data_IF_341440962371
#
_entry.id   IF_341440962371
#
_cell.length_a   1.000
_cell.length_b   1.000
_cell.length_c   1.000
_cell.angle_alpha   90.00
_cell.angle_beta   90.00
_cell.angle_gamma   90.00
#
_symmetry.space_group_name_H-M   'P 1'
#
loop_
_entity.id
_entity.type
_entity.pdbx_description
1 polymer ?
#
# COMPACT_ATOMS: atom_id res chain seq x y z
N UNK A 1 11.13 36.83 51.32
CA UNK A 1 10.49 36.21 50.27
C UNK A 1 8.93 36.56 50.51
N UNK A 2 8.23 36.86 49.22
CA UNK A 2 7.20 37.88 49.05
C UNK A 2 6.33 36.34 49.22
N UNK A 3 5.41 36.73 50.13
CA UNK A 3 4.05 36.33 50.69
C UNK A 3 3.30 35.83 49.66
N UNK A 4 3.57 36.21 48.31
CA UNK A 4 2.84 36.21 47.17
C UNK A 4 2.99 35.27 46.71
N UNK A 5 4.37 34.89 46.21
CA UNK A 5 4.63 33.49 45.61
C UNK A 5 4.26 32.32 46.80
N UNK A 6 4.25 32.27 47.58
CA UNK A 6 3.99 31.11 48.52
C UNK A 6 2.39 30.64 48.28
N UNK A 7 1.82 31.47 48.33
CA UNK A 7 0.15 31.59 48.02
C UNK A 7 -0.42 30.86 46.78
N UNK A 8 1.13 30.71 45.72
CA UNK A 8 0.70 30.17 44.23
C UNK A 8 0.96 28.43 44.83
N UNK A 9 1.62 28.03 46.38
CA UNK A 9 1.59 26.29 46.05
C UNK A 9 0.70 25.81 46.53
N UNK A 10 0.32 24.75 46.55
CA UNK A 10 -1.12 24.02 47.10
C UNK A 10 -0.24 24.20 48.88
N UNK A 11 -1.32 23.87 49.78
CA UNK A 11 -0.96 24.35 50.90
C UNK A 11 -0.56 23.41 51.93
N UNK A 12 -0.94 22.37 51.54
CA UNK A 12 0.21 21.49 52.03
C UNK A 12 1.85 21.51 51.78
N UNK A 13 2.60 21.99 50.47
CA UNK A 13 3.46 22.03 50.48
C UNK A 13 4.37 23.31 51.21
N UNK A 14 2.87 24.35 51.21
CA UNK A 14 3.77 25.44 51.89
C UNK A 14 3.66 25.24 53.39
N UNK A 15 2.94 24.04 54.06
CA UNK A 15 3.26 23.86 55.42
C UNK A 15 4.38 22.72 55.43
N UNK A 16 4.92 22.23 54.94
CA UNK A 16 6.23 21.59 54.95
C UNK A 16 7.11 22.44 54.75
N UNK A 17 7.10 23.19 54.14
CA UNK A 17 8.01 24.34 53.74
C UNK A 17 8.62 24.93 54.63
N UNK A 18 6.95 25.51 55.53
CA UNK A 18 7.52 26.58 56.11
C UNK A 18 7.82 25.68 57.91
N UNK A 19 7.47 24.65 57.88
CA UNK A 19 7.72 23.77 58.91
C UNK A 19 9.06 23.54 58.87
N UNK A 20 9.99 22.90 57.56
CA UNK A 20 11.31 22.74 57.68
C UNK A 20 11.47 23.84 57.57
N UNK A 21 11.34 25.14 57.38
CA UNK A 21 12.24 26.19 57.43
C UNK A 21 12.56 26.25 59.15
N UNK A 22 11.28 26.54 59.89
CA UNK A 22 11.04 26.60 61.42
C UNK A 22 12.00 25.69 62.09
N UNK A 23 13.06 24.72 61.14
CA UNK A 23 13.18 23.58 62.34
C UNK A 23 12.48 22.55 62.62
N UNK A 24 10.91 22.58 62.66
CA UNK A 24 9.97 21.83 63.19
C UNK A 24 10.02 20.35 62.61
N UNK A 25 9.99 20.62 61.18
CA UNK A 25 10.32 19.23 60.64
C UNK A 25 11.55 18.75 60.36
N UNK A 26 12.21 17.69 60.36
CA UNK A 26 13.43 17.51 59.92
C UNK A 26 13.13 17.34 57.87
N UNK A 27 14.45 17.29 57.38
CA UNK A 27 14.51 17.60 55.97
C UNK A 27 14.27 15.75 55.43
N UNK A 28 14.41 15.05 56.53
CA UNK A 28 14.19 13.52 55.86
C UNK A 28 12.68 12.92 56.48
N UNK A 29 12.15 13.67 56.77
CA UNK A 29 10.76 13.58 57.36
C UNK A 29 9.83 14.01 56.48
N UNK A 30 10.23 15.22 55.80
CA UNK A 30 9.62 16.26 54.46
C UNK A 30 9.96 15.86 53.53
N UNK A 31 10.98 15.08 53.30
CA UNK A 31 11.30 13.96 51.77
C UNK A 31 10.65 12.98 51.80
N UNK A 32 10.67 11.90 52.95
CA UNK A 32 9.58 11.03 53.47
C UNK A 32 8.17 11.22 53.22
N UNK A 33 7.71 12.48 53.23
CA UNK A 33 6.51 12.63 53.30
C UNK A 33 5.83 12.83 51.40
N UNK A 34 6.84 14.02 51.08
CA UNK A 34 6.89 13.70 49.04
C UNK A 34 6.90 12.87 48.51
N UNK A 35 7.59 11.75 49.00
CA UNK A 35 7.92 10.51 48.47
C UNK A 35 6.62 9.54 48.55
N UNK A 36 5.62 9.53 50.22
CA UNK A 36 4.76 9.19 49.93
C UNK A 36 3.40 9.78 49.29
N UNK A 37 3.17 11.11 49.12
CA UNK A 37 2.50 11.75 47.97
C UNK A 37 2.51 11.47 46.60
N UNK A 38 3.83 11.34 46.22
CA UNK A 38 4.06 10.79 44.45
C UNK A 38 3.64 8.98 44.65
N UNK A 39 4.12 8.83 45.51
CA UNK A 39 3.31 7.28 45.47
C UNK A 39 1.93 6.37 45.93
N UNK A 40 1.11 7.85 46.66
CA UNK A 40 -0.26 7.46 46.36
C UNK A 40 -0.69 8.56 45.63
N UNK A 41 -0.02 9.17 44.31
CA UNK A 41 -0.38 9.89 43.13
C UNK A 41 -0.84 8.66 42.11
N UNK A 42 0.45 8.11 42.32
CA UNK A 42 0.69 7.18 41.12
C UNK A 42 -0.01 5.78 41.07
N UNK A 43 -0.75 5.66 42.73
CA UNK A 43 -1.86 4.59 43.01
C UNK A 43 -3.00 4.99 42.39
N UNK A 44 -3.48 6.45 42.58
CA UNK A 44 -4.83 6.88 42.43
C UNK A 44 -4.61 6.94 40.97
N UNK A 45 -3.34 7.30 40.33
CA UNK A 45 -3.70 7.78 38.57
C UNK A 45 -3.73 6.16 38.27
N UNK A 46 -3.06 4.82 39.16
CA UNK A 46 -3.09 3.36 38.78
C UNK A 46 -4.58 2.93 38.27
N UNK A 47 -5.17 3.75 39.57
CA UNK A 47 -6.49 2.67 40.02
C UNK A 47 -8.03 3.59 39.71
N UNK A 48 -7.30 4.80 38.90
CA UNK A 48 -8.99 6.05 38.59
C UNK A 48 -8.91 6.37 36.99
N UNK A 49 -7.44 6.48 36.87
CA UNK A 49 -7.46 7.30 35.15
C UNK A 49 -7.16 5.93 34.54
N UNK A 50 -7.62 5.62 33.29
CA UNK A 50 -7.27 4.52 32.69
C UNK A 50 -6.10 4.94 31.81
N UNK A 51 -4.85 4.14 31.62
CA UNK A 51 -3.46 4.14 31.36
C UNK A 51 -4.13 4.19 29.47
N UNK A 52 -5.15 3.23 29.33
CA UNK A 52 -5.28 3.15 27.57
C UNK A 52 -6.18 4.75 27.14
N UNK A 53 -6.30 5.45 28.15
CA UNK A 53 -6.87 6.30 27.52
C UNK A 53 -5.85 7.87 27.56
N UNK A 54 -4.78 7.67 28.48
CA UNK A 54 -3.43 8.26 28.46
C UNK A 54 -2.66 8.08 27.65
N UNK A 55 -2.47 7.01 26.96
CA UNK A 55 -1.76 6.69 26.13
C UNK A 55 -2.26 6.92 24.60
N UNK A 56 -3.90 6.70 24.78
CA UNK A 56 -4.51 7.30 23.43
C UNK A 56 -4.34 8.83 23.52
N UNK A 57 -4.43 9.72 24.93
CA UNK A 57 -4.36 11.06 24.50
C UNK A 57 -2.62 11.89 24.29
N UNK A 58 -2.17 11.00 24.37
CA UNK A 58 -0.59 10.88 23.87
C UNK A 58 -0.27 10.64 22.51
N UNK A 59 -0.67 9.63 22.18
CA UNK A 59 -0.75 9.55 20.79
C UNK A 59 -1.42 10.81 20.15
N UNK A 60 -2.80 10.96 20.67
CA UNK A 60 -3.45 12.01 19.51
C UNK A 60 -2.40 13.54 19.90
N UNK A 61 -1.74 13.68 20.94
CA UNK A 61 -1.13 14.93 21.03
C UNK A 61 -0.09 14.93 19.95
N UNK A 62 0.20 13.59 19.40
CA UNK A 62 1.80 13.07 18.94
C UNK A 62 1.46 13.26 17.76
N UNK A 63 0.31 13.12 17.01
CA UNK A 63 -0.61 13.29 15.82
C UNK A 63 -0.90 14.26 15.67
N UNK A 64 -1.45 15.10 16.16
CA UNK A 64 -1.67 17.04 15.90
C UNK A 64 -0.05 17.19 15.95
N UNK A 65 0.87 16.90 16.76
CA UNK A 65 2.33 17.65 16.48
C UNK A 65 2.56 17.38 14.86
N UNK A 66 2.94 15.89 14.89
CA UNK A 66 2.99 15.51 13.41
C UNK A 66 2.86 16.15 11.99
N UNK A 67 1.38 16.59 12.19
CA UNK A 67 0.66 16.88 11.17
C UNK A 67 0.76 17.99 11.05
N UNK A 68 0.77 18.62 12.16
CA UNK A 68 1.14 20.27 12.00
C UNK A 68 2.61 20.35 11.70
N UNK A 69 3.62 20.22 12.11
CA UNK A 69 5.05 20.03 12.02
C UNK A 69 5.05 19.36 10.58
N UNK A 70 4.81 18.77 9.82
CA UNK A 70 4.63 18.65 8.27
C UNK A 70 3.72 19.81 7.44
N UNK A 71 2.88 20.33 7.81
CA UNK A 71 2.50 21.45 7.32
C UNK A 71 3.05 22.82 7.63
N UNK A 72 3.93 23.11 8.65
CA UNK A 72 5.02 24.07 8.98
C UNK A 72 5.95 23.51 7.96
N UNK A 73 6.45 22.93 7.68
CA UNK A 73 7.56 22.85 6.98
C UNK A 73 7.84 22.66 6.01
N UNK A 74 6.32 22.22 5.14
CA UNK A 74 5.39 22.55 3.71
C UNK A 74 5.58 23.96 3.16
N UNK A 75 5.50 24.78 4.58
CA UNK A 75 5.01 26.50 4.29
C UNK A 75 6.31 26.92 4.38
N UNK A 76 7.46 26.40 5.47
CA UNK A 76 9.13 27.56 5.72
C UNK A 76 9.99 27.25 4.98
N UNK A 77 9.89 26.04 4.32
CA UNK A 77 11.02 24.65 3.54
C UNK A 77 12.02 24.60 4.04
N UNK A 78 11.61 24.69 5.61
CA UNK A 78 12.44 24.69 6.80
C UNK A 78 13.22 25.40 7.60
N UNK A 79 12.69 26.99 7.15
CA UNK A 79 13.12 28.22 6.99
C UNK A 79 12.80 28.65 8.81
N UNK A 80 13.60 28.91 9.82
CA UNK A 80 13.23 28.70 10.57
C UNK A 80 12.64 30.19 10.96
N UNK A 81 13.00 31.38 10.32
CA UNK A 81 12.82 32.61 10.56
C UNK A 81 11.58 32.71 9.97
N UNK A 82 10.96 32.42 8.55
CA UNK A 82 9.71 32.22 8.12
C UNK A 82 8.97 31.36 9.08
N UNK A 83 9.36 30.08 9.45
CA UNK A 83 8.40 29.97 10.23
C UNK A 83 7.79 30.31 11.61
N UNK A 84 8.83 31.31 12.43
CA UNK A 84 8.70 32.23 13.37
C UNK A 84 7.24 33.35 12.72
N UNK A 85 7.43 33.85 11.77
CA UNK A 85 6.23 34.26 10.90
C UNK A 85 5.22 34.10 11.06
N UNK A 86 5.20 32.94 10.27
CA UNK A 86 3.72 32.33 9.75
C UNK A 86 3.34 31.64 11.17
N UNK A 87 4.09 31.28 12.50
CA UNK A 87 3.39 31.14 13.84
C UNK A 87 2.69 32.23 14.05
N UNK A 88 3.33 33.40 13.93
CA UNK A 88 3.22 34.77 14.93
C UNK A 88 1.96 35.51 14.20
N UNK A 89 1.51 35.38 12.64
CA UNK A 89 0.87 36.20 11.50
C UNK A 89 0.02 35.47 11.74
N UNK A 90 -0.47 33.87 11.35
CA UNK A 90 -1.32 32.96 10.63
C UNK A 90 -1.84 31.76 11.88
N UNK A 91 -1.49 31.59 12.58
CA UNK A 91 -1.27 30.73 14.18
C UNK A 91 -1.09 29.44 13.43
N UNK A 92 -1.66 28.36 15.02
CA UNK A 92 -0.53 27.38 14.84
C UNK A 92 -2.02 26.24 14.19
N UNK A 93 -2.92 26.68 14.21
CA UNK A 93 -4.32 26.30 13.40
C UNK A 93 -4.34 26.00 11.87
N UNK A 94 -3.36 27.10 11.26
CA UNK A 94 -3.03 27.50 9.84
C UNK A 94 -2.12 26.06 9.13
N UNK A 95 -1.07 25.82 10.05
CA UNK A 95 0.01 24.97 9.83
C UNK A 95 -1.30 23.64 9.76
N UNK A 96 -1.51 23.30 10.76
CA UNK A 96 -2.19 22.08 11.46
C UNK A 96 -3.41 21.49 9.78
N UNK A 97 -4.22 22.65 9.68
CA UNK A 97 -4.33 22.84 8.27
C UNK A 97 -4.02 22.47 6.52
N UNK A 98 -2.72 23.30 6.87
CA UNK A 98 -2.35 22.84 5.56
C UNK A 98 -1.09 21.01 5.50
N UNK A 99 -0.68 20.76 7.05
CA UNK A 99 -0.63 19.35 7.09
C UNK A 99 -1.78 18.61 7.06
N UNK A 100 -2.94 18.86 7.38
CA UNK A 100 -4.04 18.08 7.24
C UNK A 100 -4.43 18.00 6.09
N UNK A 101 -4.67 19.01 5.05
CA UNK A 101 -4.17 18.67 3.32
C UNK A 101 -3.66 17.97 2.94
N UNK A 102 -2.19 18.05 2.66
CA UNK A 102 -1.01 17.10 2.68
C UNK A 102 -1.50 15.37 3.12
N UNK A 103 -1.63 15.19 3.91
CA UNK A 103 -2.59 14.20 4.70
C UNK A 103 -3.31 13.33 3.93
N UNK A 104 -4.52 14.29 3.64
CA UNK A 104 -5.69 14.15 2.37
C UNK A 104 -5.29 14.25 0.96
N UNK A 105 -4.35 14.07 0.83
CA UNK A 105 -3.78 13.79 -0.64
C UNK A 105 -3.63 12.79 -0.78
N UNK A 106 -2.67 11.80 0.00
CA UNK A 106 -2.99 10.21 -0.07
C UNK A 106 -4.21 9.50 -0.63
N UNK A 107 -5.23 10.08 0.22
CA UNK A 107 -6.21 9.42 -0.12
C UNK A 107 -7.13 9.68 -1.83
N UNK A 108 -6.43 11.05 -2.57
CA UNK A 108 -6.94 11.57 -3.44
C UNK A 108 -6.47 10.44 -4.67
N UNK A 109 -4.96 9.61 -4.31
CA UNK A 109 -3.81 9.40 -5.28
C UNK A 109 -4.42 7.69 -5.30
N UNK A 110 -4.57 7.18 -4.27
CA UNK A 110 -4.89 5.95 -4.34
C UNK A 110 -5.47 5.46 -2.79
N UNK A 111 -6.88 5.55 -3.09
CA UNK A 111 -8.03 5.36 -1.36
C UNK A 111 -7.69 3.96 -1.34
N UNK A 112 -7.31 3.11 -1.69
CA UNK A 112 -7.14 1.78 -1.10
C UNK A 112 -5.95 1.84 -0.44
N UNK A 113 -4.82 2.06 -1.42
CA UNK A 113 -3.56 2.26 -0.20
C UNK A 113 -3.57 3.41 0.79
N UNK A 114 -4.12 4.18 1.19
CA UNK A 114 -4.44 4.97 1.65
C UNK A 114 -5.30 4.50 2.70
N UNK A 115 -6.31 3.15 2.69
CA UNK A 115 -6.74 2.83 3.92
C UNK A 115 -5.70 2.07 4.93
N UNK A 116 -4.93 1.34 3.89
CA UNK A 116 -4.03 0.76 4.76
C UNK A 116 -2.83 1.59 5.87
N UNK A 117 -2.62 3.03 5.68
CA UNK A 117 -2.25 3.95 6.17
C UNK A 117 -2.82 4.32 7.08
N UNK A 118 -2.19 4.06 8.93
CA UNK A 118 -2.59 4.31 10.10
C UNK A 118 -2.15 6.34 10.08
N UNK A 119 -3.17 6.72 10.52
CA UNK A 119 -2.60 7.98 10.80
C UNK A 119 -1.90 8.15 11.85
N UNK A 120 -1.97 6.84 12.95
CA UNK A 120 -0.56 7.39 14.11
C UNK A 120 0.43 6.93 12.70
N UNK A 121 1.12 6.59 11.78
CA UNK A 121 2.56 6.83 11.33
C UNK A 121 2.81 8.37 11.42
N UNK A 122 1.63 9.07 11.31
CA UNK A 122 2.35 10.85 11.74
C UNK A 122 2.44 10.95 13.06
N UNK A 123 2.44 10.10 14.22
CA UNK A 123 2.86 10.82 15.37
C UNK A 123 4.35 11.10 15.42
N UNK A 124 4.48 12.22 16.09
CA UNK A 124 5.55 12.40 16.18
C UNK A 124 6.06 12.66 17.86
N UNK A 125 6.95 12.32 18.45
CA UNK A 125 7.37 12.31 19.91
C UNK A 125 7.86 13.87 19.84
N UNK A 126 7.69 14.44 21.32
CA UNK A 126 8.02 15.81 21.37
C UNK A 126 9.89 16.25 21.07
N UNK A 127 10.39 15.38 21.41
CA UNK A 127 11.83 15.33 21.47
C UNK A 127 12.34 14.40 19.77
N UNK A 128 11.16 14.45 19.10
CA UNK A 128 11.76 13.60 17.90
C UNK A 128 11.89 15.19 16.71
N UNK A 129 13.41 15.06 16.10
CA UNK A 129 13.62 15.98 15.10
C UNK A 129 13.81 15.50 13.72
N UNK A 130 12.96 14.41 12.99
CA UNK A 130 12.86 14.22 12.16
C UNK A 130 12.49 15.13 11.32
N UNK A 131 12.75 15.20 9.98
CA UNK A 131 12.21 15.97 8.90
C UNK A 131 10.50 14.93 8.34
N UNK A 132 9.85 15.43 8.81
CA UNK A 132 8.26 14.48 8.31
C UNK A 132 8.06 14.59 7.33
N UNK A 133 8.58 15.47 6.39
CA UNK A 133 8.14 15.76 4.79
C UNK A 133 9.03 14.03 4.04
N UNK A 134 10.01 13.82 4.29
CA UNK A 134 10.39 12.77 3.94
C UNK A 134 9.77 11.43 3.99
N UNK A 135 9.52 11.21 5.28
CA UNK A 135 8.16 9.85 5.14
C UNK A 135 6.99 10.06 4.67
N UNK A 136 6.33 11.51 4.40
CA UNK A 136 5.48 12.12 3.22
C UNK A 136 5.37 12.04 1.98
N UNK A 137 6.66 12.46 1.83
CA UNK A 137 6.97 12.23 0.17
C UNK A 137 7.25 10.22 -0.03
N UNK A 138 7.77 9.30 0.63
CA UNK A 138 8.04 8.35 0.11
C UNK A 138 6.12 7.37 0.06
N UNK A 139 5.15 8.47 0.92
CA UNK A 139 4.11 7.49 1.17
C UNK A 139 3.16 8.13 -0.44
N UNK A 140 3.82 9.20 -0.23
CA UNK A 140 3.43 9.88 -1.84
C UNK A 140 3.63 9.55 -3.25
N UNK A 141 4.99 8.40 -3.12
CA UNK A 141 5.67 7.95 -3.91
C UNK A 141 4.99 6.35 -3.93
N UNK A 142 5.11 5.18 -3.19
CA UNK A 142 4.28 3.93 -3.03
C UNK A 142 2.56 4.34 -3.57
N UNK A 143 2.05 5.41 -3.08
CA UNK A 143 0.50 5.77 -3.38
C UNK A 143 0.61 6.35 -4.89
N UNK A 144 1.54 6.75 -5.30
CA UNK A 144 1.88 6.74 -7.10
C UNK A 144 2.09 5.63 -7.84
N UNK A 145 2.38 4.42 -6.99
CA UNK A 145 3.21 2.90 -7.34
C UNK A 145 1.61 2.24 -7.68
N UNK A 146 0.66 2.31 -6.64
CA UNK A 146 -0.25 1.64 -6.42
C UNK A 146 -1.14 2.19 -6.99
N UNK A 147 -1.49 3.29 -7.41
CA UNK A 147 -2.69 3.73 -8.66
C UNK A 147 -1.96 3.55 -10.03
N UNK A 148 -0.97 3.59 -10.25
CA UNK A 148 -0.34 3.21 -11.49
C UNK A 148 -0.41 1.56 -11.75
N UNK A 149 -0.25 0.76 -10.72
CA UNK A 149 -0.63 -0.80 -10.73
C UNK A 149 -2.08 -0.54 -11.31
N UNK A 150 -2.90 -0.31 -10.77
CA UNK A 150 -4.20 -0.36 -11.26
C UNK A 150 -4.87 0.08 -12.59
N UNK A 151 -4.18 1.23 -12.98
CA UNK A 151 -4.34 1.90 -14.26
C UNK A 151 -3.54 0.48 -15.12
N UNK A 152 -2.25 0.24 -15.28
CA UNK A 152 -1.67 -0.72 -15.66
C UNK A 152 -2.39 -1.94 -15.94
N UNK A 153 -2.75 -2.64 -14.99
CA UNK A 153 -4.18 -3.50 -14.83
C UNK A 153 -5.25 -3.40 -15.35
N UNK A 154 -6.21 -1.90 -15.27
CA UNK A 154 -6.96 -2.31 -16.28
C UNK A 154 -6.77 -1.93 -17.47
N UNK A 155 -5.73 -1.40 -17.82
CA UNK A 155 -5.72 -1.26 -19.31
C UNK A 155 -5.01 -2.67 -20.39
N UNK A 156 -4.32 -3.35 -18.96
CA UNK A 156 -3.70 -4.85 -19.82
C UNK A 156 -5.31 -5.76 -19.75
N UNK A 157 -5.83 -5.68 -18.98
CA UNK A 157 -7.33 -6.53 -18.27
C UNK A 157 -7.76 -6.31 -19.39
N UNK A 158 -8.11 -5.16 -20.42
CA UNK A 158 -9.30 -4.28 -21.14
C UNK A 158 -8.81 -5.55 -22.92
N UNK A 159 -7.84 -5.87 -22.89
CA UNK A 159 -6.89 -6.87 -23.69
C UNK A 159 -6.88 -8.01 -24.03
N UNK A 160 -6.95 -8.60 -22.54
CA UNK A 160 -6.01 -9.84 -22.05
C UNK A 160 -7.04 -10.33 -21.41
N UNK A 161 -8.46 -10.37 -20.65
CA UNK A 161 -9.09 -10.82 -19.99
C UNK A 161 -10.15 -11.19 -19.93
N UNK A 162 -10.64 -12.79 -20.22
CA UNK A 162 -11.89 -13.64 -20.50
C UNK A 162 -12.99 -13.00 -19.19
N UNK A 163 -12.66 -12.85 -18.54
CA UNK A 163 -13.40 -12.73 -17.10
C UNK A 163 -13.27 -11.99 -15.98
N UNK A 164 -13.39 -10.58 -15.65
CA UNK A 164 -12.56 -9.35 -14.89
C UNK A 164 -13.26 -9.52 -13.62
N UNK A 165 -12.54 -10.10 -12.61
CA UNK A 165 -12.75 -10.23 -11.56
C UNK A 165 -12.42 -8.71 -11.00
N UNK A 166 -13.64 -8.07 -10.31
CA UNK A 166 -13.30 -6.75 -9.77
C UNK A 166 -12.11 -6.97 -8.44
N UNK A 167 -11.01 -6.65 -8.80
CA UNK A 167 -9.86 -6.51 -7.38
C UNK A 167 -9.70 -5.10 -7.45
N UNK A 168 -10.27 -4.34 -6.51
CA UNK A 168 -9.91 -2.99 -6.65
C UNK A 168 -8.97 -2.39 -5.16
N UNK A 169 -8.68 -3.47 -4.29
CA UNK A 169 -8.28 -3.18 -2.93
C UNK A 169 -7.28 -4.03 -2.82
N UNK A 170 -6.33 -5.06 -3.55
CA UNK A 170 -5.45 -5.78 -3.29
C UNK A 170 -4.38 -5.63 -3.97
N UNK A 171 -3.68 -5.35 -3.88
CA UNK A 171 -2.00 -5.08 -4.63
C UNK A 171 -1.36 -6.13 -5.45
N UNK A 172 -1.65 -7.61 -3.81
CA UNK A 172 -1.06 -8.68 -4.66
C UNK A 172 -1.93 -9.49 -5.29
N UNK A 173 -2.89 -9.57 -5.33
CA UNK A 173 -3.79 -9.74 -6.28
C UNK A 173 -4.11 -9.56 -7.45
N UNK A 174 -4.13 -7.99 -7.61
CA UNK A 174 -3.92 -7.20 -8.76
C UNK A 174 -2.42 -7.83 -9.37
N UNK A 175 -1.34 -7.59 -9.18
CA UNK A 175 -0.20 -8.22 -9.31
C UNK A 175 -0.19 -9.68 -10.08
N UNK A 176 -0.24 -10.37 -9.34
CA UNK A 176 -0.59 -11.83 -9.55
C UNK A 176 -1.38 -11.80 -11.03
N UNK A 177 -2.99 -11.29 -11.32
CA UNK A 177 -3.59 -11.30 -12.42
C UNK A 177 -2.85 -10.90 -13.52
N UNK A 178 -2.00 -9.63 -13.11
CA UNK A 178 -1.44 -9.11 -14.15
C UNK A 178 -0.08 -9.65 -14.46
N UNK A 179 0.33 -10.36 -13.64
CA UNK A 179 1.61 -11.80 -14.27
C UNK A 179 0.65 -12.83 -14.76
N UNK A 180 -0.24 -13.09 -14.72
CA UNK A 180 -1.40 -13.85 -15.48
C UNK A 180 -1.77 -13.52 -16.70
N UNK A 181 -2.06 -12.37 -17.19
CA UNK A 181 -2.35 -11.47 -18.57
C UNK A 181 -1.30 -11.16 -19.52
N UNK A 182 -0.02 -10.93 -18.87
CA UNK A 182 0.91 -11.65 -19.35
C UNK A 182 1.41 -12.09 -19.77
N UNK A 183 1.62 -13.34 -18.73
CA UNK A 183 1.94 -14.92 -19.43
C UNK A 183 0.93 -15.61 -20.57
N UNK A 184 -0.38 -15.18 -20.37
CA UNK A 184 -1.32 -15.22 -21.36
C UNK A 184 -0.83 -14.66 -22.41
N UNK A 185 -1.04 -13.44 -22.94
CA UNK A 185 -0.31 -12.93 -23.91
C UNK A 185 1.16 -13.46 -24.95
N UNK A 186 1.96 -13.97 -24.05
CA UNK A 186 3.09 -14.25 -24.18
C UNK A 186 2.96 -15.86 -25.17
N UNK A 187 2.02 -16.76 -24.19
CA UNK A 187 1.81 -17.93 -24.85
C UNK A 187 1.02 -17.95 -25.78
N UNK A 188 -0.09 -17.18 -26.30
CA UNK A 188 -0.25 -16.50 -27.87
C UNK A 188 0.52 -16.34 -28.65
N UNK A 189 1.69 -15.68 -27.98
CA UNK A 189 2.18 -14.74 -28.90
C UNK A 189 3.42 -16.02 -29.46
N UNK A 190 3.65 -17.35 -28.49
CA UNK A 190 4.30 -18.34 -29.02
C UNK A 190 4.10 -18.91 -30.23
N UNK A 191 2.64 -18.85 -30.28
CA UNK A 191 2.20 -19.76 -31.19
C UNK A 191 1.82 -18.89 -32.40
N UNK A 192 2.37 -17.67 -32.81
CA UNK A 192 1.85 -16.71 -33.38
C UNK A 192 0.19 -16.52 -33.80
N UNK A 193 -0.28 -16.60 -32.75
CA UNK A 193 -1.64 -15.98 -32.71
C UNK A 193 -2.11 -14.97 -32.51
N UNK A 194 -3.19 -14.18 -32.86
CA UNK A 194 -3.38 -13.14 -33.67
C UNK A 194 -4.52 -12.74 -32.34
N UNK A 195 -5.13 -13.36 -31.04
CA UNK A 195 -5.70 -13.82 -30.71
C UNK A 195 -5.17 -13.10 -29.15
N UNK A 196 -6.24 -12.70 -28.49
CA UNK A 196 -6.04 -12.18 -27.13
C UNK A 196 -6.35 -12.71 -25.46
N UNK A 197 -7.22 -14.31 -26.05
CA UNK A 197 -7.55 -15.33 -25.16
C UNK A 197 -7.53 -16.67 -25.85
N UNK A 198 -7.16 -17.34 -24.74
CA UNK A 198 -7.21 -18.70 -25.21
C UNK A 198 -8.43 -19.46 -25.28
N UNK A 199 -8.71 -20.36 -26.78
CA UNK A 199 -9.71 -21.71 -26.60
C UNK A 199 -9.09 -22.50 -26.61
N UNK A 200 -10.07 -23.99 -25.97
CA UNK A 200 -9.31 -25.00 -26.27
C UNK A 200 -8.63 -25.67 -27.48
N UNK A 201 -8.99 -25.15 -28.64
CA UNK A 201 -7.72 -25.54 -29.77
C UNK A 201 -6.31 -24.89 -29.61
N UNK A 202 -6.86 -23.48 -29.03
CA UNK A 202 -5.47 -22.68 -29.15
C UNK A 202 -4.83 -23.05 -28.25
N UNK A 203 -4.91 -23.90 -27.28
CA UNK A 203 -4.05 -24.34 -25.72
C UNK A 203 -3.34 -25.76 -26.14
N UNK A 204 -4.36 -26.69 -26.80
CA UNK A 204 -4.38 -27.78 -27.38
C UNK A 204 -2.95 -27.77 -28.65
N UNK A 205 -2.99 -26.42 -29.46
CA UNK A 205 -1.47 -25.91 -29.86
C UNK A 205 -0.63 -25.51 -29.48
N UNK A 206 -0.72 -24.42 -27.94
CA UNK A 206 0.21 -24.07 -27.58
C UNK A 206 1.02 -25.16 -26.69
N UNK A 207 0.48 -25.89 -26.34
CA UNK A 207 0.74 -27.59 -25.39
C UNK A 207 1.46 -28.57 -26.24
N UNK A 208 0.96 -28.78 -27.76
CA UNK A 208 1.66 -29.25 -28.89
C UNK A 208 3.05 -28.66 -29.35
N UNK A 209 3.26 -27.20 -29.39
CA UNK A 209 4.26 -26.37 -29.73
C UNK A 209 5.36 -26.67 -28.56
N UNK A 210 4.85 -26.61 -27.15
CA UNK A 210 6.15 -27.07 -26.10
C UNK A 210 6.72 -28.36 -26.00
N UNK A 211 5.41 -28.97 -26.31
CA UNK A 211 6.26 -31.07 -25.78
C UNK A 211 7.09 -30.92 -27.16
N UNK A 212 6.61 -30.72 -28.86
CA UNK A 212 7.53 -30.67 -29.70
C UNK A 212 8.66 -29.93 -30.16
N UNK A 213 8.92 -28.81 -29.80
CA UNK A 213 9.89 -27.89 -29.85
C UNK A 213 10.90 -28.16 -29.16
N UNK A 214 12.12 -27.74 -29.58
CA UNK A 214 13.61 -28.26 -28.82
C UNK A 214 13.85 -26.82 -27.86
N UNK A 215 14.10 -26.82 -26.49
CA UNK A 215 13.98 -25.81 -25.36
C UNK A 215 14.66 -24.64 -25.89
N UNK A 216 15.89 -24.80 -26.37
CA UNK A 216 16.81 -23.91 -26.73
C UNK A 216 16.14 -22.98 -28.20
N UNK A 217 15.13 -23.53 -28.99
CA UNK A 217 14.45 -23.01 -30.08
C UNK A 217 12.95 -21.93 -29.28
N UNK A 218 12.62 -22.56 -28.10
CA UNK A 218 11.52 -22.25 -27.17
C UNK A 218 12.08 -20.92 -26.59
N UNK A 219 13.07 -21.31 -26.06
CA UNK A 219 13.76 -19.45 -25.03
C UNK A 219 14.08 -18.38 -26.22
N UNK A 220 14.92 -19.35 -27.32
CA UNK A 220 14.97 -18.00 -28.18
C UNK A 220 13.65 -17.29 -28.63
N UNK A 221 12.70 -18.00 -29.06
CA UNK A 221 11.66 -17.41 -29.46
C UNK A 221 10.56 -16.60 -28.33
N UNK A 222 10.96 -16.85 -27.16
CA UNK A 222 10.19 -16.13 -26.00
C UNK A 222 11.20 -14.74 -25.80
N UNK A 223 12.48 -14.88 -26.07
CA UNK A 223 12.98 -13.32 -26.38
C UNK A 223 12.52 -12.49 -27.49
N UNK A 224 11.99 -13.73 -28.25
CA UNK A 224 11.60 -12.31 -29.37
C UNK A 224 10.54 -11.95 -29.18
N UNK A 225 9.25 -12.85 -28.52
CA UNK A 225 7.93 -12.59 -28.31
C UNK A 225 7.93 -11.42 -27.17
N UNK A 226 9.00 -11.24 -26.13
CA UNK A 226 8.80 -10.17 -25.06
C UNK A 226 9.36 -9.30 -25.99
N UNK A 227 10.32 -8.94 -26.95
CA UNK A 227 10.63 -7.72 -27.47
C UNK A 227 9.17 -7.40 -28.32
N UNK A 228 8.74 -8.05 -28.82
CA UNK A 228 7.38 -7.80 -30.05
C UNK A 228 6.29 -7.48 -28.89
N UNK A 229 5.84 -8.30 -27.41
CA UNK A 229 5.05 -7.79 -26.76
C UNK A 229 5.05 -6.36 -26.37
N UNK A 230 6.44 -6.12 -25.46
CA UNK A 230 6.85 -4.72 -25.15
C UNK A 230 6.80 -3.92 -26.09
N UNK A 231 7.13 -3.75 -27.27
CA UNK A 231 6.93 -2.93 -27.98
C UNK A 231 5.64 -2.73 -28.32
N UNK A 232 4.47 -3.57 -27.86
CA UNK A 232 3.41 -3.29 -28.43
C UNK A 232 2.57 -2.00 -27.10
N UNK A 233 3.51 -1.67 -26.12
CA UNK A 233 2.86 -1.51 -24.72
C UNK A 233 3.40 0.28 -25.18
N UNK A 234 2.56 0.82 -24.36
CA UNK A 234 2.86 2.37 -24.13
C UNK A 234 3.97 2.25 -23.33
N UNK A 235 4.95 3.67 -23.46
CA UNK A 235 6.20 3.46 -22.82
C UNK A 235 5.80 3.63 -21.49
N UNK A 236 5.33 4.56 -20.93
CA UNK A 236 5.10 4.17 -19.62
C UNK A 236 4.32 3.12 -18.67
N UNK A 237 3.53 2.15 -19.61
CA UNK A 237 3.38 1.01 -19.00
C UNK A 237 4.25 -0.15 -19.32
N UNK A 238 5.39 -0.03 -20.01
CA UNK A 238 6.34 -0.41 -20.28
C UNK A 238 7.24 -0.34 -19.09
N UNK A 239 7.76 0.89 -18.79
CA UNK A 239 8.82 1.57 -17.76
C UNK A 239 8.41 0.83 -16.51
N UNK A 240 6.98 1.21 -16.68
CA UNK A 240 6.34 0.43 -15.16
C UNK A 240 6.47 -0.79 -14.58
N UNK A 241 6.16 -1.75 -15.61
CA UNK A 241 6.14 -3.46 -15.86
C UNK A 241 7.70 -4.16 -15.44
N UNK A 242 8.68 -3.19 -16.14
CA UNK A 242 9.94 -3.46 -15.97
C UNK A 242 10.40 -2.87 -14.75
N UNK A 243 10.42 -2.00 -14.17
CA UNK A 243 10.64 -1.78 -12.64
C UNK A 243 9.88 -2.66 -11.57
N UNK A 244 8.91 -3.13 -11.85
CA UNK A 244 8.41 -4.35 -10.75
C UNK A 244 8.67 -5.68 -11.02
N UNK A 245 9.79 -6.10 -12.52
CA UNK A 245 10.23 -7.52 -12.85
C UNK A 245 8.95 -8.17 -13.11
N UNK A 246 7.99 -7.52 -14.12
CA UNK A 246 6.86 -8.68 -14.43
C UNK A 246 7.07 -8.99 -16.01
N UNK A 247 8.34 -8.18 -16.64
CA UNK A 247 8.45 -8.26 -18.05
C UNK A 247 9.94 -9.24 -18.35
N UNK A 248 10.49 -9.78 -17.53
CA UNK A 248 11.25 -11.05 -17.40
C UNK A 248 10.62 -12.52 -17.62
N UNK A 249 9.39 -12.73 -17.53
CA UNK A 249 8.71 -14.03 -17.86
C UNK A 249 9.60 -15.20 -16.90
N UNK A 250 10.50 -14.82 -15.76
CA UNK A 250 11.54 -15.70 -15.13
C UNK A 250 10.90 -17.32 -14.64
N UNK A 251 9.33 -16.89 -14.31
CA UNK A 251 8.98 -18.65 -13.91
C UNK A 251 8.74 -19.05 -15.29
N UNK A 252 8.35 -18.64 -16.48
CA UNK A 252 7.76 -19.17 -17.41
C UNK A 252 8.81 -19.74 -18.32
N UNK A 253 10.84 -18.78 -18.46
CA UNK A 253 11.15 -19.58 -18.98
C UNK A 253 11.93 -20.61 -18.18
N UNK A 254 11.70 -20.37 -16.89
CA UNK A 254 12.72 -21.86 -15.68
C UNK A 254 11.84 -23.09 -16.20
N UNK A 255 10.48 -22.62 -16.07
CA UNK A 255 9.39 -24.18 -16.84
C UNK A 255 10.28 -24.93 -17.72
N UNK A 256 10.47 -23.82 -18.88
CA UNK A 256 10.96 -24.21 -20.23
C UNK A 256 12.13 -25.18 -20.13
N UNK A 257 13.45 -24.40 -19.13
CA UNK A 257 14.16 -25.14 -19.09
C UNK A 257 14.61 -26.10 -18.19
N UNK A 258 13.62 -26.20 -17.60
CA UNK A 258 13.49 -27.86 -16.58
C UNK A 258 13.06 -28.62 -17.49
N UNK A 259 12.07 -28.67 -18.37
CA UNK A 259 11.22 -29.91 -19.39
C UNK A 259 10.59 -30.53 -18.71
N UNK A 260 10.85 -30.95 -17.37
CA UNK A 260 9.62 -31.62 -16.37
C UNK A 260 7.69 -31.18 -16.50
N UNK A 261 7.63 -32.05 -16.67
CA UNK A 261 6.07 -32.07 -16.81
C UNK A 261 5.25 -30.51 -17.00
N UNK A 262 5.91 -29.72 -18.25
CA UNK A 262 5.87 -28.34 -18.45
C UNK A 262 4.19 -28.19 -19.07
N UNK A 263 3.31 -29.34 -19.45
CA UNK A 263 2.30 -29.08 -19.53
C UNK A 263 0.86 -29.16 -18.31
N UNK A 264 1.81 -29.36 -17.20
CA UNK A 264 1.04 -29.65 -16.01
C UNK A 264 1.63 -27.80 -15.76
N UNK A 265 2.68 -27.81 -15.17
CA UNK A 265 2.77 -26.30 -14.69
C UNK A 265 2.85 -25.39 -15.39
N UNK A 266 2.80 -25.40 -16.70
CA UNK A 266 2.27 -24.17 -17.52
C UNK A 266 0.52 -23.88 -17.15
N UNK A 267 -0.23 -24.79 -17.12
CA UNK A 267 -1.47 -24.36 -17.05
C UNK A 267 -1.70 -23.86 -15.73
N UNK A 268 -0.72 -24.02 -14.33
CA UNK A 268 -1.00 -23.56 -13.30
C UNK A 268 -0.69 -21.92 -13.56
N UNK A 269 0.72 -21.75 -14.27
CA UNK A 269 1.15 -20.27 -15.02
C UNK A 269 0.32 -19.29 -15.46
N UNK A 270 -0.72 -20.19 -16.45
CA UNK A 270 -1.64 -19.72 -17.13
C UNK A 270 -2.92 -19.23 -16.41
N UNK A 271 -3.52 -20.22 -15.61
CA UNK A 271 -4.67 -19.88 -15.38
C UNK A 271 -5.83 -19.99 -16.01
N UNK A 272 -6.17 -21.04 -16.60
CA UNK A 272 -6.89 -20.99 -17.54
C UNK A 272 -7.69 -20.48 -17.16
N UNK A 273 -9.40 -19.65 -18.15
CA UNK A 273 -10.38 -19.38 -17.46
C UNK A 273 -11.05 -20.82 -17.55
N UNK A 274 -12.23 -20.94 -16.47
CA UNK A 274 -12.57 -21.98 -15.54
C UNK A 274 -13.56 -23.01 -17.03
N UNK A 275 -14.49 -22.14 -17.74
CA UNK A 275 -14.71 -22.84 -19.19
C UNK A 275 -13.68 -23.56 -20.16
N UNK A 276 -12.48 -22.97 -20.48
CA UNK A 276 -11.31 -23.49 -21.04
C UNK A 276 -11.01 -24.81 -20.26
N UNK A 277 -10.85 -24.89 -18.81
CA UNK A 277 -10.51 -26.09 -18.00
C UNK A 277 -11.93 -26.94 -18.33
N UNK A 278 -12.76 -26.80 -18.04
CA UNK A 278 -13.98 -27.90 -18.48
C UNK A 278 -14.07 -28.17 -19.48
N UNK A 279 -13.93 -27.55 -20.62
CA UNK A 279 -13.67 -27.87 -21.93
C UNK A 279 -12.40 -29.20 -22.15
N UNK A 280 -11.45 -28.33 -21.10
CA UNK A 280 -10.34 -29.43 -21.78
C UNK A 280 -10.49 -31.27 -20.92
N UNK A 281 -11.43 -30.75 -19.76
CA UNK A 281 -11.11 -32.21 -19.14
C UNK A 281 -12.79 -33.13 -19.04
N UNK A 282 -13.53 -32.09 -20.19
CA UNK A 282 -15.24 -33.01 -20.14
C UNK A 282 -15.80 -32.76 -19.17
N UNK A 283 -15.70 -32.04 -18.34
CA UNK A 283 -16.03 -31.91 -16.62
C UNK A 283 -17.31 -30.73 -17.08
N UNK A 284 -17.88 -30.95 -18.36
CA UNK A 284 -19.16 -30.13 -18.61
C UNK A 284 -20.30 -30.14 -17.97
N UNK A 285 -20.53 -30.12 -16.92
CA UNK A 285 -22.23 -30.43 -16.63
C UNK A 285 -22.92 -29.35 -16.26
N UNK A 286 -23.41 -29.20 -18.04
CA UNK A 286 -24.94 -28.36 -17.97
C UNK A 286 -24.80 -27.44 -18.70
N UNK A 287 -24.62 -27.18 -19.99
CA UNK A 287 -25.82 -26.02 -20.55
C UNK A 287 -25.14 -25.04 -22.06
N UNK A 288 -25.31 -25.55 -23.03
CA UNK A 288 -24.62 -24.01 -24.45
C UNK A 288 -23.37 -24.58 -24.82
N UNK A 289 -22.78 -25.83 -25.71
CA UNK A 289 -21.79 -26.18 -26.13
C UNK A 289 -21.97 -24.90 -27.11
N UNK A 290 -20.44 -23.86 -26.69
CA UNK A 290 -19.75 -22.56 -27.09
C UNK A 290 -18.87 -23.42 -28.75
N UNK A 291 -19.10 -24.24 -29.87
CA UNK A 291 -18.25 -24.37 -30.52
C UNK A 291 -17.87 -23.24 -30.93
N UNK A 292 -16.31 -23.38 -31.53
CA UNK A 292 -15.32 -22.24 -31.70
C UNK A 292 -16.14 -21.34 -32.93
N UNK A 293 -16.79 -21.56 -33.20
CA UNK A 293 -17.45 -20.68 -34.19
C UNK A 293 -18.24 -20.10 -34.43
N UNK A 294 -19.50 -19.32 -33.19
CA UNK A 294 -19.95 -18.53 -32.77
C UNK A 294 -19.69 -17.12 -32.52
N UNK A 295 -18.76 -16.56 -32.83
CA UNK A 295 -18.31 -15.37 -33.21
C UNK A 295 -19.29 -14.47 -33.58
N UNK A 296 -20.36 -15.20 -34.48
CA UNK A 296 -22.02 -13.98 -34.24
C UNK A 296 -22.81 -14.24 -32.89
N UNK A 297 -22.68 -15.05 -32.29
CA UNK A 297 -23.21 -15.03 -31.42
C UNK A 297 -23.03 -14.24 -29.77
N UNK A 298 -21.61 -13.98 -29.53
CA UNK A 298 -21.31 -13.27 -28.24
C UNK A 298 -21.64 -11.43 -29.14
N UNK A 299 -21.55 -11.34 -30.48
CA UNK A 299 -21.76 -9.68 -30.54
C UNK A 299 -23.25 -9.54 -30.16
N UNK A 300 -24.24 -10.23 -30.46
CA UNK A 300 -25.77 -10.12 -29.66
C UNK A 300 -25.68 -9.82 -28.20
N UNK A 301 -24.51 -10.14 -27.17
CA UNK A 301 -24.10 -10.18 -26.02
C UNK A 301 -23.50 -9.07 -25.50
N UNK A 302 -22.68 -8.47 -26.49
CA UNK A 302 -21.94 -6.97 -25.82
C UNK A 302 -23.00 -5.84 -26.39
N UNK A 303 -22.96 -5.38 -25.40
CA UNK A 303 -23.86 -3.67 -25.52
C UNK A 303 -23.25 -3.28 -26.72
N UNK A 304 -24.25 -2.96 -28.03
CA UNK A 304 -23.69 -2.32 -28.85
C UNK A 304 -23.50 -0.74 -28.53
N UNK A 305 -22.28 -0.41 -28.41
CA UNK A 305 -21.31 0.79 -28.32
C UNK A 305 -21.74 1.66 -27.55
N UNK A 306 -20.33 1.36 -26.43
CA UNK A 306 -20.41 2.85 -25.55
C UNK A 306 -18.70 3.25 -25.81
#
# INVERSE_FOLDING_TARGET
>A
MRIAELRNHPFLLLVLKDGESEGYFSPELVHKIKQQLVDMSLRIASDNLSIIYADQINKGCEIVLGITNLGLLDLCDNDADKAKEIIKTQGIVYCFRAGWAKYAQLKKISPSYFESISITTYALAISDTSDIRVLHASLMKEGYKSAKLLDVYKNIAASYCASTILVDNDEDVLLYELQRFLNTAMALLLIDSDRKMFTSSLYQEFNTYLISTDKDVLLEKIETCIVKLTGQLSVLTKSYLQEIALLDFSEFKNIIAQQIDVAIHIQEILELPITIANELHDDFEGGYDFHADDEDDLAYLMPDDR
#
